data_IF_928408297827
#
_entry.id   IF_928408297827
#
_cell.length_a   1.000
_cell.length_b   1.000
_cell.length_c   1.000
_cell.angle_alpha   90.00
_cell.angle_beta   90.00
_cell.angle_gamma   90.00
#
_symmetry.space_group_name_H-M   'P 1'
#
loop_
_entity.id
_entity.type
_entity.pdbx_description
1 polymer ?
#
# COMPACT_ATOMS: atom_id res chain seq x y z
N UNK A 1 27.89 -24.91 0.39
CA UNK A 1 26.66 -24.53 -0.11
C UNK A 1 26.29 -23.02 -0.56
N UNK A 2 26.95 -22.63 -1.22
CA UNK A 2 27.37 -20.86 -1.08
C UNK A 2 25.77 -20.61 -2.25
N UNK A 3 25.33 -19.87 -1.35
CA UNK A 3 24.08 -19.42 -2.30
C UNK A 3 24.29 -18.04 -2.92
N UNK A 4 24.73 -17.90 -4.96
CA UNK A 4 24.71 -17.10 -5.45
C UNK A 4 23.51 -16.13 -4.99
N UNK A 5 23.74 -14.72 -4.53
CA UNK A 5 22.50 -13.77 -4.42
C UNK A 5 22.95 -13.23 -5.69
N UNK A 6 21.83 -13.51 -6.88
CA UNK A 6 21.63 -12.51 -7.99
C UNK A 6 21.40 -11.20 -7.38
N UNK A 7 22.31 -10.14 -7.40
CA UNK A 7 21.69 -8.72 -7.09
C UNK A 7 21.20 -8.11 -8.44
N UNK A 8 19.98 -8.24 -8.71
CA UNK A 8 19.43 -7.34 -10.08
C UNK A 8 19.70 -6.28 -9.21
N UNK A 9 20.65 -5.49 -10.16
CA UNK A 9 21.01 -4.10 -10.22
C UNK A 9 19.81 -2.87 -10.39
N UNK A 10 19.13 -2.41 -10.01
CA UNK A 10 18.51 -1.49 -10.39
C UNK A 10 19.20 -0.31 -11.17
N UNK A 11 19.68 -0.36 -12.28
CA UNK A 11 20.36 0.62 -13.01
C UNK A 11 19.73 1.79 -12.85
N UNK A 12 20.13 2.64 -12.12
CA UNK A 12 19.89 4.16 -11.64
C UNK A 12 19.77 4.47 -13.35
N UNK A 13 18.84 5.02 -13.49
CA UNK A 13 18.78 5.63 -15.25
C UNK A 13 19.21 6.94 -15.18
N UNK A 14 20.38 6.99 -15.57
CA UNK A 14 21.09 8.09 -16.09
C UNK A 14 20.27 9.11 -17.12
N UNK A 15 20.43 10.29 -16.75
CA UNK A 15 19.75 11.13 -18.02
C UNK A 15 20.45 11.15 -18.86
N UNK A 16 20.49 10.64 -19.97
CA UNK A 16 21.03 10.38 -21.23
C UNK A 16 19.86 11.82 -22.13
N UNK A 17 19.99 12.72 -21.63
CA UNK A 17 19.24 14.20 -22.08
C UNK A 17 19.95 14.19 -23.49
N UNK A 18 20.82 13.69 -24.29
CA UNK A 18 22.07 14.29 -24.97
C UNK A 18 22.19 13.06 -25.92
N UNK A 19 21.89 11.79 -25.75
CA UNK A 19 22.36 11.05 -27.04
C UNK A 19 20.23 11.06 -27.90
N UNK A 20 20.44 11.95 -28.76
CA UNK A 20 19.28 12.77 -29.44
C UNK A 20 18.39 12.09 -30.17
N UNK A 21 17.08 12.06 -29.79
CA UNK A 21 16.08 11.06 -29.70
C UNK A 21 16.49 10.77 -31.54
N UNK A 22 16.52 11.58 -32.44
CA UNK A 22 16.85 11.38 -33.85
C UNK A 22 17.91 10.36 -34.14
N UNK A 23 18.93 10.56 -33.31
CA UNK A 23 19.68 9.22 -33.57
C UNK A 23 19.51 7.83 -33.43
N UNK A 24 18.28 7.63 -32.05
CA UNK A 24 17.80 6.60 -31.78
C UNK A 24 16.52 6.35 -32.96
N UNK A 25 15.95 6.83 -33.79
CA UNK A 25 14.79 7.08 -34.68
C UNK A 25 15.44 6.38 -36.12
N UNK A 26 16.60 7.10 -35.99
CA UNK A 26 17.63 7.08 -37.36
C UNK A 26 18.21 6.32 -37.53
N UNK A 27 18.76 5.48 -36.18
CA UNK A 27 19.63 4.72 -35.92
C UNK A 27 19.73 3.14 -37.35
N UNK A 28 21.10 3.31 -37.99
CA UNK A 28 21.32 2.12 -38.64
C UNK A 28 20.61 0.46 -38.20
N UNK A 29 20.73 -0.04 -36.68
CA UNK A 29 20.50 -0.62 -36.25
C UNK A 29 19.82 -1.26 -35.91
N UNK A 30 18.09 -0.23 -36.24
CA UNK A 30 17.10 0.09 -35.71
C UNK A 30 15.88 -0.82 -36.93
N UNK A 31 15.19 -1.15 -36.74
CA UNK A 31 14.23 -1.41 -38.42
C UNK A 31 12.84 -1.61 -37.77
N UNK A 32 12.31 -0.15 -37.39
CA UNK A 32 11.13 0.17 -37.52
C UNK A 32 10.18 0.12 -39.11
N UNK A 33 9.35 -0.65 -38.84
CA UNK A 33 8.75 -1.32 -40.01
C UNK A 33 7.65 0.12 -40.42
N UNK A 34 6.73 -0.33 -41.54
CA UNK A 34 6.13 0.78 -42.05
C UNK A 34 4.86 0.78 -40.63
N UNK A 35 4.62 2.28 -40.71
CA UNK A 35 3.90 3.09 -39.59
C UNK A 35 2.54 2.82 -39.41
N UNK A 36 1.74 2.23 -38.49
CA UNK A 36 0.19 1.51 -38.70
C UNK A 36 -0.25 2.78 -37.93
N UNK A 37 -1.17 3.37 -38.56
CA UNK A 37 -2.54 4.42 -38.21
C UNK A 37 -2.88 3.70 -36.82
N UNK A 38 -2.78 4.43 -36.19
CA UNK A 38 -4.21 3.95 -34.90
C UNK A 38 -4.60 5.05 -33.71
N UNK A 39 -5.78 5.06 -33.55
CA UNK A 39 -6.94 6.58 -33.21
C UNK A 39 -7.11 7.22 -34.82
N UNK A 40 -7.83 6.99 -35.87
CA UNK A 40 -8.07 7.32 -37.10
C UNK A 40 -6.92 8.20 -37.64
N UNK A 41 -5.38 7.72 -37.23
CA UNK A 41 -4.42 8.17 -38.08
C UNK A 41 -3.92 9.38 -36.95
N UNK A 42 -4.63 9.67 -36.27
CA UNK A 42 -4.12 10.43 -34.94
C UNK A 42 -2.58 10.46 -34.40
N UNK A 43 -2.40 9.08 -34.19
CA UNK A 43 -1.55 8.48 -33.64
C UNK A 43 -0.38 7.63 -35.05
N UNK A 44 0.86 7.49 -34.77
CA UNK A 44 1.05 6.72 -35.82
C UNK A 44 2.43 5.19 -35.13
N UNK A 45 1.91 4.03 -34.85
CA UNK A 45 3.11 3.36 -33.72
C UNK A 45 3.86 2.95 -35.22
N UNK A 46 4.89 2.29 -34.64
CA UNK A 46 6.72 2.39 -35.31
C UNK A 46 7.26 0.88 -34.36
N UNK A 47 6.75 -0.28 -34.82
CA UNK A 47 6.65 -1.26 -33.70
C UNK A 47 8.00 -2.16 -34.47
N UNK A 48 8.96 -2.26 -34.27
CA UNK A 48 9.92 -3.68 -34.80
C UNK A 48 9.31 -4.88 -34.71
N UNK A 49 8.67 -5.23 -34.31
CA UNK A 49 7.71 -6.77 -34.16
C UNK A 49 6.90 -6.37 -35.19
N UNK A 50 6.20 -5.81 -35.45
CA UNK A 50 5.13 -5.58 -36.70
C UNK A 50 3.89 -5.91 -36.01
N UNK A 51 3.89 -6.21 -34.69
CA UNK A 51 2.65 -7.08 -34.12
C UNK A 51 1.20 -6.21 -33.86
N UNK A 52 0.08 -7.11 -34.76
CA UNK A 52 -1.02 -6.66 -34.78
C UNK A 52 -2.05 -6.30 -33.38
N UNK A 53 -1.47 -7.38 -32.75
CA UNK A 53 -2.43 -6.98 -31.63
C UNK A 53 -1.55 -5.88 -30.33
N UNK A 54 -0.46 -5.22 -30.84
CA UNK A 54 0.39 -4.18 -30.12
C UNK A 54 -0.77 -3.12 -30.60
N UNK A 55 -0.47 -2.68 -31.83
CA UNK A 55 -1.28 -1.85 -32.79
C UNK A 55 -2.83 -1.81 -32.07
N UNK A 56 -3.44 -2.48 -31.78
CA UNK A 56 -5.35 -2.79 -31.58
C UNK A 56 -4.84 -2.20 -29.59
N UNK A 57 -4.16 -2.86 -28.88
CA UNK A 57 -4.11 -2.44 -28.13
C UNK A 57 -3.56 -0.84 -27.75
N UNK A 58 -2.66 -1.01 -28.29
CA UNK A 58 -2.29 0.76 -27.89
C UNK A 58 -3.46 1.61 -28.20
N UNK A 59 -4.05 1.26 -29.64
CA UNK A 59 -5.06 1.74 -30.29
C UNK A 59 -6.18 1.83 -29.39
N UNK A 60 -6.79 1.04 -28.39
CA UNK A 60 -7.72 1.05 -27.31
C UNK A 60 -7.39 1.37 -26.16
N UNK A 61 -5.95 1.61 -25.35
CA UNK A 61 -5.64 2.95 -24.25
C UNK A 61 -5.96 3.92 -24.33
N UNK A 62 -5.63 4.44 -25.73
CA UNK A 62 -4.83 6.07 -26.52
C UNK A 62 -6.52 6.62 -26.41
N UNK A 63 -7.38 5.54 -26.75
CA UNK A 63 -9.25 5.82 -26.90
C UNK A 63 -9.83 6.02 -25.69
N UNK A 64 -9.49 5.22 -24.26
CA UNK A 64 -9.78 4.81 -23.13
C UNK A 64 -8.79 6.35 -22.85
N UNK A 65 -7.93 7.09 -23.07
CA UNK A 65 -7.15 8.10 -22.26
C UNK A 65 -7.89 8.97 -22.47
N UNK A 66 -8.46 9.80 -23.85
CA UNK A 66 -8.82 10.42 -24.25
C UNK A 66 -10.05 10.65 -24.18
N UNK A 67 -10.77 9.24 -24.21
CA UNK A 67 -12.36 9.78 -23.06
C UNK A 67 -12.44 9.77 -21.84
N UNK A 68 -11.68 9.13 -21.29
CA UNK A 68 -12.14 9.00 -19.28
C UNK A 68 -11.36 9.91 -18.96
N UNK A 69 -9.59 9.71 -19.41
CA UNK A 69 -8.87 11.26 -19.07
C UNK A 69 -9.17 12.40 -19.08
N UNK A 70 -9.04 13.09 -20.44
CA UNK A 70 -9.22 14.33 -21.02
C UNK A 70 -10.42 14.77 -21.14
N UNK A 71 -11.61 13.51 -22.32
CA UNK A 71 -12.96 14.32 -22.00
C UNK A 71 -13.53 14.03 -20.98
N UNK A 72 -13.50 13.17 -20.12
CA UNK A 72 -14.62 13.10 -18.76
C UNK A 72 -13.91 13.40 -17.58
N UNK A 73 -12.67 13.52 -17.35
CA UNK A 73 -12.08 13.99 -15.99
C UNK A 73 -11.61 15.26 -16.23
N UNK A 74 -11.23 16.07 -17.69
CA UNK A 74 -10.82 17.35 -17.80
C UNK A 74 -9.09 17.77 -17.91
N UNK A 75 -8.76 16.27 -17.82
CA UNK A 75 -7.14 16.91 -17.89
C UNK A 75 -6.89 17.46 -19.38
N UNK A 76 -5.64 18.24 -19.15
CA UNK A 76 -4.78 18.85 -20.24
C UNK A 76 -4.39 17.59 -20.53
N UNK A 77 -4.73 18.05 -22.79
CA UNK A 77 -4.25 16.86 -23.47
C UNK A 77 -2.90 17.72 -23.50
N UNK A 78 -1.90 16.78 -23.97
CA UNK A 78 -0.89 17.73 -24.08
C UNK A 78 -0.61 17.51 -25.50
N UNK A 79 -1.25 17.21 -26.43
CA UNK A 79 -0.95 17.27 -28.07
C UNK A 79 -2.13 18.82 -28.50
N UNK A 80 -1.18 18.93 -29.04
CA UNK A 80 -2.09 20.12 -30.08
C UNK A 80 -3.30 19.43 -31.33
N UNK A 81 -4.38 19.96 -31.42
CA UNK A 81 -5.44 19.65 -31.93
C UNK A 81 -4.87 19.42 -34.17
N UNK A 82 -5.00 18.08 -34.33
CA UNK A 82 -4.25 18.02 -35.65
C UNK A 82 -2.49 18.03 -35.11
N UNK A 83 -1.85 17.51 -33.94
CA UNK A 83 -0.79 16.95 -34.40
C UNK A 83 -1.00 15.24 -34.27
N UNK A 84 0.40 14.73 -34.70
CA UNK A 84 0.43 13.58 -34.61
C UNK A 84 1.24 13.07 -34.44
N UNK A 85 1.09 12.13 -32.60
CA UNK A 85 1.53 11.00 -31.61
C UNK A 85 2.44 10.06 -32.67
N UNK A 86 4.01 10.25 -32.92
CA UNK A 86 4.37 8.67 -33.09
C UNK A 86 4.61 7.68 -31.82
N UNK A 87 4.73 6.71 -31.81
CA UNK A 87 5.14 5.76 -31.10
C UNK A 87 6.16 4.89 -31.71
N UNK A 88 7.40 5.04 -31.17
CA UNK A 88 8.33 3.81 -31.69
C UNK A 88 8.52 2.95 -30.69
N UNK A 89 8.62 1.57 -30.86
CA UNK A 89 8.55 0.46 -29.95
C UNK A 89 9.85 -0.25 -30.33
N UNK A 90 10.85 -0.64 -29.59
CA UNK A 90 11.97 -1.31 -29.95
C UNK A 90 12.12 -2.43 -29.66
N UNK A 91 12.05 -3.86 -30.09
CA UNK A 91 12.10 -5.09 -29.38
C UNK A 91 13.42 -5.85 -29.36
N UNK A 92 14.44 -5.69 -29.08
CA UNK A 92 15.89 -5.32 -29.52
C UNK A 92 16.54 -4.96 -28.28
N UNK A 93 17.37 -5.39 -27.66
CA UNK A 93 17.65 -4.44 -26.56
C UNK A 93 18.47 -2.68 -27.19
N UNK A 94 18.18 -1.77 -26.47
CA UNK A 94 18.44 -0.29 -26.25
C UNK A 94 18.15 0.15 -25.21
N UNK A 95 18.93 -0.63 -24.25
CA UNK A 95 19.82 -0.25 -22.95
C UNK A 95 18.57 0.61 -22.03
N UNK A 96 17.43 0.08 -22.02
CA UNK A 96 16.26 0.25 -21.10
C UNK A 96 15.87 2.08 -21.49
N UNK A 97 16.02 2.06 -22.79
CA UNK A 97 15.83 3.90 -22.73
C UNK A 97 13.89 3.88 -23.06
N UNK A 98 13.99 5.12 -22.25
CA UNK A 98 11.97 5.13 -21.76
C UNK A 98 11.63 6.58 -21.68
N UNK A 99 11.47 6.83 -22.90
CA UNK A 99 11.70 8.28 -23.08
C UNK A 99 10.12 8.63 -23.65
N UNK A 100 9.52 10.30 -23.39
CA UNK A 100 8.59 10.73 -24.31
C UNK A 100 9.38 12.12 -24.49
N UNK A 101 9.18 12.42 -26.01
CA UNK A 101 9.67 13.80 -26.20
C UNK A 101 8.31 14.78 -26.89
N UNK A 102 7.65 15.30 -26.13
CA UNK A 102 6.60 16.42 -26.04
C UNK A 102 6.95 16.80 -27.67
N UNK A 103 8.05 17.74 -27.39
CA UNK A 103 8.76 18.42 -28.41
C UNK A 103 10.52 18.69 -28.99
N UNK A 104 10.83 17.86 -29.75
CA UNK A 104 12.28 18.51 -29.72
C UNK A 104 12.60 19.63 -30.95
N UNK A 105 13.13 20.48 -30.67
CA UNK A 105 13.72 21.65 -31.60
C UNK A 105 14.85 21.10 -32.08
N UNK A 106 15.16 20.55 -33.39
CA UNK A 106 15.97 19.54 -33.95
C UNK A 106 16.14 20.40 -35.60
N UNK A 107 17.47 20.92 -35.54
CA UNK A 107 17.47 22.42 -36.66
C UNK A 107 16.27 23.39 -36.90
N UNK A 108 16.04 23.84 -35.90
CA UNK A 108 14.99 24.85 -35.81
C UNK A 108 13.55 24.89 -35.95
N UNK A 109 13.17 23.82 -36.27
CA UNK A 109 11.75 23.04 -37.09
C UNK A 109 11.32 22.56 -35.26
N UNK A 110 10.16 22.41 -34.71
CA UNK A 110 9.34 21.41 -34.08
C UNK A 110 9.23 19.95 -34.18
N UNK A 111 9.52 19.28 -34.03
CA UNK A 111 9.20 18.05 -34.74
C UNK A 111 7.89 17.05 -33.95
N UNK A 112 7.03 16.62 -34.62
CA UNK A 112 5.61 15.95 -34.11
C UNK A 112 6.17 15.56 -32.61
N UNK A 113 5.21 15.35 -31.47
CA UNK A 113 4.97 14.51 -30.50
C UNK A 113 5.37 13.05 -30.73
N UNK A 114 6.81 12.58 -29.92
CA UNK A 114 7.30 10.75 -29.85
C UNK A 114 7.25 10.63 -28.75
N UNK A 115 6.65 9.28 -28.50
CA UNK A 115 7.54 8.57 -27.51
C UNK A 115 8.21 7.48 -27.76
N UNK A 116 9.41 7.24 -27.39
CA UNK A 116 10.25 6.28 -27.93
C UNK A 116 10.20 5.07 -26.31
N UNK A 117 10.48 3.66 -27.27
CA UNK A 117 10.28 2.89 -25.84
C UNK A 117 11.11 1.79 -26.18
N UNK A 118 12.17 1.31 -25.24
CA UNK A 118 12.65 0.20 -25.43
C UNK A 118 11.64 -0.93 -24.71
N UNK A 119 10.91 -1.81 -25.36
CA UNK A 119 10.19 -3.04 -25.26
C UNK A 119 11.00 -4.15 -25.55
N UNK A 120 12.20 -4.21 -24.76
CA UNK A 120 13.27 -4.86 -24.70
C UNK A 120 12.84 -6.11 -23.49
N UNK A 121 12.15 -7.43 -23.62
CA UNK A 121 11.63 -8.06 -22.44
C UNK A 121 10.33 -8.04 -21.67
N UNK A 122 9.24 -6.53 -22.66
CA UNK A 122 8.50 -6.20 -22.49
C UNK A 122 7.21 -7.11 -22.56
N UNK A 123 6.24 -7.60 -22.15
CA UNK A 123 4.80 -7.99 -23.11
C UNK A 123 4.30 -6.89 -23.38
N UNK A 124 2.99 -7.06 -24.92
CA UNK A 124 2.77 -6.37 -25.26
C UNK A 124 1.47 -5.31 -24.73
N UNK A 125 1.32 -5.97 -23.69
CA UNK A 125 0.33 -5.31 -21.82
C UNK A 125 1.58 -3.99 -21.73
N UNK A 126 2.38 -4.94 -21.21
CA UNK A 126 3.64 -3.76 -20.27
C UNK A 126 3.91 -2.35 -21.13
N UNK A 127 4.14 -3.00 -22.71
CA UNK A 127 4.45 -1.80 -23.25
C UNK A 127 3.32 -0.62 -24.22
N UNK A 128 1.62 -1.47 -23.65
CA UNK A 128 1.07 -0.50 -23.97
C UNK A 128 0.58 0.53 -22.88
N UNK A 129 0.75 -0.09 -21.81
CA UNK A 129 0.76 0.41 -20.37
C UNK A 129 2.17 1.70 -19.91
N UNK A 130 2.93 1.32 -20.09
CA UNK A 130 4.23 2.38 -20.34
C UNK A 130 4.08 3.36 -21.56
N UNK A 131 3.22 3.33 -22.64
CA UNK A 131 2.80 4.32 -23.40
C UNK A 131 1.43 5.01 -23.07
N UNK A 132 0.39 4.70 -22.18
CA UNK A 132 -0.04 4.96 -21.11
C UNK A 132 0.16 6.06 -20.38
N UNK A 133 1.63 5.66 -19.76
CA UNK A 133 1.76 6.06 -18.47
C UNK A 133 2.65 7.39 -19.06
N UNK A 134 3.40 7.21 -20.19
CA UNK A 134 4.20 8.21 -20.45
C UNK A 134 3.25 9.20 -21.32
N UNK A 135 1.95 9.16 -21.92
CA UNK A 135 0.72 9.88 -21.90
C UNK A 135 0.40 10.79 -20.52
N UNK A 136 0.07 10.02 -19.98
CA UNK A 136 -0.19 10.76 -18.65
C UNK A 136 0.72 11.55 -18.19
N UNK A 137 2.14 10.92 -17.98
CA UNK A 137 3.70 12.59 -17.56
C UNK A 137 3.61 13.71 -18.43
N UNK A 138 2.91 13.36 -19.73
CA UNK A 138 3.10 14.38 -20.88
C UNK A 138 1.97 15.57 -20.65
N UNK A 139 0.68 14.54 -20.01
CA UNK A 139 -0.90 15.85 -19.83
C UNK A 139 0.23 16.02 -18.50
N UNK A 140 0.63 15.99 -17.20
CA UNK A 140 0.69 16.39 -16.35
C UNK A 140 1.80 17.79 -16.58
N UNK A 141 2.59 17.59 -17.56
CA UNK A 141 3.93 18.17 -17.76
C UNK A 141 2.97 19.61 -18.30
N UNK A 142 2.06 19.31 -19.18
CA UNK A 142 1.45 20.25 -19.97
C UNK A 142 0.42 21.37 -19.13
N UNK A 143 0.73 21.35 -17.80
CA UNK A 143 0.07 22.02 -16.91
C UNK A 143 1.42 23.50 -16.18
N UNK A 144 2.56 23.05 -16.50
CA UNK A 144 4.24 23.93 -16.38
C UNK A 144 4.43 23.43 -14.73
N UNK A 145 4.12 23.03 -13.97
CA UNK A 145 4.33 22.88 -12.74
C UNK A 145 5.98 22.25 -12.27
N UNK A 146 6.05 22.78 -11.58
CA UNK A 146 7.99 22.10 -11.31
C UNK A 146 7.44 21.01 -10.61
N UNK A 147 8.29 19.99 -10.77
CA UNK A 147 8.49 19.08 -9.40
C UNK A 147 9.84 18.32 -9.34
N UNK A 148 10.35 18.64 -7.98
CA UNK A 148 11.51 18.63 -7.53
C UNK A 148 11.59 16.63 -7.06
N UNK A 149 10.12 16.11 -6.94
CA UNK A 149 10.05 15.50 -6.02
C UNK A 149 9.75 13.89 -6.98
N UNK A 150 8.51 13.01 -6.41
CA UNK A 150 8.18 12.01 -7.66
C UNK A 150 6.80 12.09 -7.85
N UNK A 151 6.24 12.80 -7.64
CA UNK A 151 4.14 13.55 -7.52
C UNK A 151 3.95 13.28 -8.98
N UNK A 152 4.59 13.99 -9.59
CA UNK A 152 4.24 13.86 -11.57
C UNK A 152 4.30 12.38 -11.71
N UNK A 153 5.46 11.63 -11.07
CA UNK A 153 5.50 10.37 -12.31
C UNK A 153 4.98 9.44 -11.43
N UNK A 154 4.78 9.43 -9.99
CA UNK A 154 3.26 8.74 -9.37
C UNK A 154 1.84 8.83 -9.58
N UNK A 155 1.80 10.27 -10.07
CA UNK A 155 0.42 10.34 -10.83
C UNK A 155 0.12 9.89 -12.28
N UNK A 156 0.86 10.12 -13.06
CA UNK A 156 1.01 9.45 -14.31
C UNK A 156 0.97 7.96 -13.95
N UNK A 157 1.81 7.62 -13.01
CA UNK A 157 1.47 5.84 -12.82
C UNK A 157 0.02 5.90 -12.74
N UNK A 158 -0.63 6.06 -11.56
CA UNK A 158 -1.80 6.39 -11.14
C UNK A 158 -2.89 6.42 -12.25
N UNK A 159 -2.74 7.32 -12.91
CA UNK A 159 -3.34 7.63 -14.17
C UNK A 159 -3.77 6.65 -15.38
N UNK A 160 -2.73 5.81 -15.28
CA UNK A 160 -2.12 4.63 -16.32
C UNK A 160 -3.41 3.39 -16.21
N UNK A 161 -3.66 3.33 -14.99
CA UNK A 161 -4.74 2.19 -14.55
C UNK A 161 -4.09 1.84 -13.96
N UNK A 162 -5.16 0.44 -13.61
CA UNK A 162 -4.66 -1.22 -12.63
C UNK A 162 -3.58 -1.91 -13.33
N UNK A 163 -2.48 -1.80 -12.72
CA UNK A 163 -1.52 -2.84 -13.74
C UNK A 163 -2.20 -4.31 -13.28
N UNK A 164 -1.33 -5.13 -13.57
CA UNK A 164 -1.56 -7.16 -13.11
C UNK A 164 -1.66 -6.81 -11.64
N UNK A 165 -2.57 -6.78 -10.81
CA UNK A 165 -2.48 -7.03 -9.55
C UNK A 165 -1.42 -7.44 -8.69
N UNK A 166 -1.08 -8.87 -9.42
CA UNK A 166 -0.26 -9.49 -8.74
C UNK A 166 1.16 -9.35 -8.98
N UNK A 167 1.61 -8.21 -9.88
CA UNK A 167 3.00 -7.40 -10.36
C UNK A 167 3.14 -6.88 -9.61
N UNK A 168 2.03 -5.72 -9.17
CA UNK A 168 1.93 -4.89 -8.68
C UNK A 168 2.67 -4.95 -6.86
N UNK A 169 1.87 -6.07 -6.67
CA UNK A 169 1.85 -6.36 -4.80
C UNK A 169 3.12 -7.29 -4.83
N UNK A 170 4.03 -7.84 -5.51
CA UNK A 170 5.00 -7.62 -5.75
C UNK A 170 6.22 -7.11 -5.96
N UNK A 171 5.93 -5.85 -6.56
CA UNK A 171 6.95 -4.77 -6.50
C UNK A 171 6.53 -3.96 -5.84
N UNK A 172 5.50 -3.62 -4.93
CA UNK A 172 5.33 -3.37 -3.87
C UNK A 172 6.05 -3.82 -2.82
N UNK A 173 5.52 -5.19 -2.77
CA UNK A 173 6.10 -6.53 -1.40
C UNK A 173 7.65 -5.91 -1.40
N UNK A 174 8.61 -5.90 -2.62
CA UNK A 174 9.86 -6.30 -2.51
C UNK A 174 10.07 -4.85 -1.98
N UNK A 175 9.71 -3.72 -2.53
CA UNK A 175 10.14 -2.27 -1.83
C UNK A 175 9.54 -1.76 -0.66
N UNK A 176 8.41 -2.57 0.02
CA UNK A 176 8.09 -2.37 1.41
C UNK A 176 8.42 -3.46 2.27
N UNK A 177 9.96 -3.86 1.71
CA UNK A 177 10.30 -5.22 3.51
C UNK A 177 11.72 -4.15 3.65
N UNK A 178 11.89 -2.89 3.51
CA UNK A 178 13.46 -2.26 4.02
C UNK A 178 12.82 -1.76 5.25
N UNK A 179 13.84 -1.74 6.22
CA UNK A 179 13.97 -1.29 7.36
C UNK A 179 13.43 0.41 7.24
N UNK A 180 14.10 0.88 6.23
CA UNK A 180 13.46 2.13 5.48
C UNK A 180 13.14 2.46 4.29
N UNK A 181 11.88 3.22 3.82
CA UNK A 181 11.45 3.16 2.71
C UNK A 181 11.46 4.63 2.17
N UNK A 182 12.30 5.06 1.29
CA UNK A 182 12.10 6.11 0.80
C UNK A 182 11.53 6.20 -0.59
N UNK A 183 10.40 6.79 -0.32
CA UNK A 183 9.28 7.17 -1.49
C UNK A 183 9.82 7.86 -2.69
N UNK A 184 11.00 8.45 -2.66
CA UNK A 184 11.83 8.95 -4.06
C UNK A 184 12.33 7.96 -4.50
N UNK A 185 12.93 6.73 -3.95
CA UNK A 185 13.65 5.73 -4.56
C UNK A 185 12.82 4.71 -5.18
N UNK A 186 11.54 4.66 -4.39
CA UNK A 186 10.83 3.56 -5.10
C UNK A 186 9.00 4.83 -5.71
N UNK A 187 9.50 5.63 -6.53
CA UNK A 187 8.45 6.12 -7.22
C UNK A 187 7.34 6.10 -7.86
N UNK A 188 7.50 4.53 -8.96
CA UNK A 188 6.70 4.22 -9.55
C UNK A 188 5.90 2.85 -8.47
N UNK A 189 7.07 2.50 -8.16
CA UNK A 189 6.16 1.40 -6.68
C UNK A 189 4.62 1.67 -5.80
N UNK A 190 5.44 2.53 -4.92
CA UNK A 190 4.89 3.45 -3.91
C UNK A 190 4.37 4.57 -3.85
N UNK A 191 5.04 5.62 -4.50
CA UNK A 191 4.59 6.51 -4.85
C UNK A 191 3.23 6.58 -5.36
N UNK A 192 2.68 5.72 -6.27
CA UNK A 192 0.96 5.75 -6.83
C UNK A 192 0.40 5.43 -5.81
N UNK A 193 0.62 4.43 -4.64
CA UNK A 193 -0.29 4.17 -3.34
C UNK A 193 -0.34 5.78 -2.46
N UNK A 194 0.85 6.08 -2.61
CA UNK A 194 0.69 7.90 -1.59
C UNK A 194 0.09 8.59 -2.53
N UNK A 195 0.21 8.67 -3.38
CA UNK A 195 -0.80 9.83 -4.37
C UNK A 195 -2.28 9.39 -4.47
N UNK A 196 -2.60 8.13 -4.18
CA UNK A 196 -4.08 7.30 -4.09
C UNK A 196 -4.20 7.55 -2.46
N UNK A 197 -3.80 7.40 -1.71
CA UNK A 197 -4.13 8.07 -0.27
C UNK A 197 -4.17 9.61 -0.56
N UNK A 198 -3.59 10.45 -0.48
CA UNK A 198 -4.01 11.57 -1.44
C UNK A 198 -5.60 11.65 -1.62
N UNK A 199 -5.70 11.00 -2.71
CA UNK A 199 -7.04 11.12 -3.18
C UNK A 199 -7.93 10.81 -3.01
N UNK A 200 -7.81 9.67 -1.61
CA UNK A 200 -9.12 9.32 -0.64
C UNK A 200 -9.43 10.16 0.29
N UNK A 201 -8.59 11.41 0.70
CA UNK A 201 -8.32 12.24 1.41
C UNK A 201 -9.14 13.82 0.72
N UNK A 202 -8.77 13.92 -0.42
CA UNK A 202 -9.18 14.99 -0.86
C UNK A 202 -10.42 14.98 -2.08
N UNK A 203 -10.44 13.74 -2.55
CA UNK A 203 -11.43 13.22 -3.39
C UNK A 203 -10.65 13.58 -4.81
N UNK A 204 -11.23 13.01 -6.16
CA UNK A 204 -10.89 12.85 -7.16
C UNK A 204 -10.24 13.87 -8.24
N UNK A 205 -10.76 15.01 -8.06
CA UNK A 205 -10.79 16.16 -8.40
C UNK A 205 -9.76 16.89 -7.57
N UNK A 206 -8.83 16.36 -6.38
CA UNK A 206 -8.00 17.19 -5.75
C UNK A 206 -6.38 17.38 -6.46
N UNK A 207 -6.37 16.12 -6.95
CA UNK A 207 -5.00 15.84 -7.87
C UNK A 207 -4.95 16.89 -8.98
N UNK A 208 -5.92 17.29 -9.48
CA UNK A 208 -5.98 17.98 -11.00
C UNK A 208 -5.72 19.37 -10.70
N UNK A 209 -6.38 19.80 -9.74
CA UNK A 209 -6.22 21.09 -8.89
C UNK A 209 -5.20 21.40 -8.03
N UNK A 210 -4.23 21.02 -7.96
CA UNK A 210 -2.53 20.74 -6.94
C UNK A 210 -2.15 20.99 -8.57
N UNK A 211 -2.35 20.32 -9.22
CA UNK A 211 -1.03 20.47 -10.52
C UNK A 211 -1.56 21.65 -11.68
N UNK A 212 -2.80 22.22 -11.30
CA UNK A 212 -3.47 23.39 -12.01
C UNK A 212 -2.38 24.47 -11.05
N UNK A 213 -2.88 24.41 -9.36
CA UNK A 213 -1.89 25.23 -8.48
C UNK A 213 -0.82 25.90 -8.81
N UNK A 214 -0.01 24.71 -8.89
CA UNK A 214 1.18 24.54 -9.28
C UNK A 214 1.72 25.21 -10.43
N UNK A 215 1.22 24.70 -11.45
CA UNK A 215 1.68 25.87 -12.39
C UNK A 215 1.49 27.12 -12.68
N UNK A 216 -0.03 27.52 -12.07
CA UNK A 216 -0.50 29.09 -12.00
C UNK A 216 0.48 29.89 -10.98
N UNK A 217 0.84 29.37 -9.97
CA UNK A 217 1.95 29.58 -9.21
C UNK A 217 3.17 29.63 -9.06
N UNK A 218 3.91 28.89 -10.10
CA UNK A 218 5.15 28.17 -10.12
C UNK A 218 5.71 27.38 -8.95
N UNK A 219 4.88 26.96 -8.22
CA UNK A 219 5.50 26.09 -7.09
C UNK A 219 5.44 24.42 -6.94
N UNK A 220 6.22 23.82 -6.31
CA UNK A 220 6.55 22.47 -6.64
C UNK A 220 5.66 22.00 -6.11
N UNK A 221 5.11 20.70 -7.36
CA UNK A 221 3.87 19.81 -6.96
C UNK A 221 3.99 19.35 -5.64
N UNK A 222 4.65 18.64 -4.83
CA UNK A 222 4.30 17.79 -3.86
C UNK A 222 4.22 19.30 -2.44
N UNK A 223 4.77 20.10 -2.23
CA UNK A 223 4.65 21.72 -1.63
C UNK A 223 2.80 21.86 -1.91
N UNK A 224 2.58 21.84 -3.14
CA UNK A 224 0.72 22.39 -3.06
C UNK A 224 0.26 21.06 -2.71
N UNK A 225 0.56 19.81 -3.18
CA UNK A 225 -0.08 18.70 -2.22
C UNK A 225 -0.23 18.28 -1.13
N UNK A 226 0.67 18.54 -0.49
CA UNK A 226 0.48 18.76 0.83
C UNK A 226 -0.51 20.07 1.63
N UNK A 227 -0.39 21.10 1.06
CA UNK A 227 -1.12 21.98 1.55
C UNK A 227 -2.35 21.55 1.02
N UNK A 228 -2.56 21.41 0.17
CA UNK A 228 -3.90 21.24 -0.12
C UNK A 228 -4.84 19.72 1.01
N UNK A 229 -3.60 19.29 0.94
CA UNK A 229 -4.17 17.91 2.14
C UNK A 229 -4.33 18.52 3.17
N UNK A 230 -3.47 19.45 3.74
CA UNK A 230 -3.69 20.36 4.64
C UNK A 230 -5.49 21.30 4.93
N UNK A 231 -5.49 21.87 3.88
CA UNK A 231 -6.56 22.10 4.15
C UNK A 231 -7.65 21.58 3.88
N UNK A 232 -7.53 20.65 3.53
CA UNK A 232 -9.08 19.68 3.09
C UNK A 232 -9.16 18.73 4.54
N UNK A 233 -8.37 18.34 5.35
CA UNK A 233 -8.31 17.53 6.18
C UNK A 233 -8.30 17.75 7.63
N UNK A 234 -7.37 18.69 7.63
CA UNK A 234 -6.89 19.47 8.41
C UNK A 234 -5.95 18.91 9.56
N UNK A 235 -5.39 18.30 8.55
CA UNK A 235 -4.07 17.10 9.40
C UNK A 235 -3.20 17.65 8.88
N UNK A 236 -2.04 17.34 9.32
CA UNK A 236 -0.78 17.51 9.44
C UNK A 236 0.16 16.88 8.47
N UNK A 237 1.24 17.30 7.61
CA UNK A 237 1.88 16.41 6.31
C UNK A 237 1.92 15.36 6.51
N UNK A 238 2.23 14.56 7.82
CA UNK A 238 3.04 13.38 8.28
C UNK A 238 2.11 12.45 8.65
N UNK A 239 0.93 13.05 8.55
CA UNK A 239 -0.57 11.93 8.81
C UNK A 239 -0.74 11.23 7.20
N UNK A 240 -0.58 12.00 6.17
CA UNK A 240 -0.92 11.93 4.66
C UNK A 240 0.50 10.58 4.79
N UNK A 241 1.63 10.72 4.90
CA UNK A 241 2.75 9.40 4.50
C UNK A 241 2.16 8.22 5.86
N UNK A 242 1.98 8.94 6.83
CA UNK A 242 1.07 7.68 7.70
C UNK A 242 0.34 6.36 7.43
N UNK A 243 -0.78 7.52 7.18
CA UNK A 243 -2.08 6.71 6.05
C UNK A 243 -1.47 5.97 5.09
N UNK A 244 -0.38 6.40 4.53
CA UNK A 244 0.13 5.37 3.44
C UNK A 244 0.76 4.45 3.71
N UNK A 245 1.84 4.43 5.05
CA UNK A 245 2.58 3.48 5.43
C UNK A 245 1.50 2.42 5.94
N UNK A 246 0.58 2.69 6.83
CA UNK A 246 -0.64 1.81 7.36
C UNK A 246 -1.49 0.91 6.36
N UNK A 247 -2.00 1.63 5.15
CA UNK A 247 -2.14 0.88 4.16
C UNK A 247 -1.85 0.19 3.42
N UNK A 248 -0.55 0.42 3.21
CA UNK A 248 0.55 -0.43 2.41
C UNK A 248 1.14 -1.85 3.43
N UNK A 249 0.96 -1.87 4.80
CA UNK A 249 1.44 -3.10 5.48
C UNK A 249 0.65 -3.16 6.07
N UNK A 250 -1.15 -3.49 6.04
CA UNK A 250 -2.24 -3.65 6.18
C UNK A 250 -3.07 -4.28 5.20
N UNK A 251 -2.34 -3.91 3.68
CA UNK A 251 -2.70 -4.66 2.84
C UNK A 251 -1.80 -5.92 2.15
N UNK A 252 -0.29 -5.64 2.16
CA UNK A 252 0.77 -6.24 1.93
C UNK A 252 1.38 -7.15 2.66
N UNK A 253 0.94 -8.07 2.17
CA UNK A 253 1.82 -9.73 3.49
C UNK A 253 3.78 -9.43 2.82
N UNK A 254 4.40 -8.29 3.45
CA UNK A 254 5.46 -8.20 3.14
C UNK A 254 6.63 -9.18 4.03
N UNK A 255 7.65 -9.46 3.87
CA UNK A 255 8.90 -10.25 3.67
C UNK A 255 9.27 -9.82 5.60
N UNK A 256 9.60 -10.57 6.05
CA UNK A 256 9.51 -9.90 7.48
C UNK A 256 11.18 -9.54 7.41
N UNK A 257 11.92 -10.27 7.05
CA UNK A 257 13.38 -9.72 6.36
C UNK A 257 13.35 -9.13 5.92
N UNK A 258 14.16 -7.94 5.35
CA UNK A 258 14.98 -7.35 6.49
C UNK A 258 14.58 -6.35 7.55
N UNK A 259 13.42 -6.28 7.84
CA UNK A 259 12.70 -5.33 8.75
C UNK A 259 12.75 -5.91 10.35
N UNK A 260 13.31 -7.46 10.07
CA UNK A 260 12.60 -8.18 11.86
C UNK A 260 12.92 -7.53 12.74
N UNK A 261 12.45 -7.30 13.69
CA UNK A 261 12.94 -7.14 15.05
C UNK A 261 12.45 -8.08 16.36
N UNK A 262 13.91 -8.20 17.24
CA UNK A 262 13.77 -9.59 18.31
C UNK A 262 12.95 -8.93 19.21
N UNK A 263 12.41 -9.92 20.25
CA UNK A 263 11.70 -8.85 21.38
C UNK A 263 12.79 -8.49 22.34
N UNK A 264 13.65 -8.91 22.46
CA UNK A 264 15.09 -8.67 23.81
C UNK A 264 15.07 -7.00 23.07
N UNK A 265 15.57 -7.21 21.69
CA UNK A 265 15.76 -5.82 20.58
C UNK A 265 14.91 -4.74 21.12
N UNK A 266 13.71 -4.90 20.92
CA UNK A 266 12.08 -3.86 21.26
C UNK A 266 12.90 -3.60 22.90
N UNK A 267 12.90 -4.80 23.79
CA UNK A 267 13.07 -4.15 25.31
C UNK A 267 14.52 -3.70 25.42
N UNK A 268 15.33 -4.06 25.21
CA UNK A 268 16.53 -2.76 25.10
C UNK A 268 16.95 -1.55 24.65
N UNK A 269 15.50 -1.28 23.57
CA UNK A 269 15.22 0.38 23.12
C UNK A 269 15.72 0.32 21.71
N UNK A 270 16.30 -1.04 20.75
CA UNK A 270 16.93 -0.76 19.45
C UNK A 270 15.62 0.03 18.88
N UNK A 271 14.21 0.15 19.07
CA UNK A 271 13.69 0.54 17.87
C UNK A 271 13.40 2.12 18.33
N UNK A 272 14.19 2.67 16.93
CA UNK A 272 14.32 4.20 17.18
C UNK A 272 13.10 5.12 16.68
N UNK A 273 12.52 5.60 17.31
CA UNK A 273 10.78 6.25 17.40
C UNK A 273 11.03 7.50 16.86
N UNK A 274 12.66 7.79 16.36
CA UNK A 274 12.60 9.68 15.84
C UNK A 274 11.86 9.42 14.74
N UNK A 275 11.54 11.11 14.19
CA UNK A 275 10.81 10.77 12.81
C UNK A 275 11.76 10.97 11.78
N UNK A 276 12.28 10.23 10.51
CA UNK A 276 13.19 10.08 9.87
C UNK A 276 12.91 10.94 8.71
N UNK A 277 13.92 11.56 7.65
CA UNK A 277 13.60 12.27 6.67
C UNK A 277 12.11 12.19 6.04
N UNK A 278 11.61 13.51 6.12
CA UNK A 278 10.18 13.66 5.37
C UNK A 278 9.84 12.41 3.78
N UNK A 279 9.02 12.21 3.52
CA UNK A 279 9.06 10.77 2.74
C UNK A 279 10.37 9.61 2.61
N UNK A 280 10.29 9.21 3.95
CA UNK A 280 10.84 8.45 4.61
C UNK A 280 9.87 7.71 5.53
N UNK A 281 9.59 6.09 5.47
CA UNK A 281 9.05 5.76 6.63
C UNK A 281 10.07 4.69 6.92
N UNK A 282 10.33 4.94 8.50
CA UNK A 282 10.69 3.62 9.06
C UNK A 282 10.31 2.58 9.69
N UNK A 283 10.21 1.27 9.46
CA UNK A 283 9.64 0.12 9.21
C UNK A 283 10.45 -1.02 10.24
N UNK A 284 9.16 -1.45 11.10
CA UNK A 284 10.43 -2.83 12.02
C UNK A 284 9.15 -3.90 12.13
N UNK A 285 9.30 -4.94 12.11
CA UNK A 285 7.92 -6.12 11.98
C UNK A 285 9.21 -7.10 13.33
N UNK A 286 8.14 -7.07 14.36
CA UNK A 286 7.86 -8.13 15.77
C UNK A 286 6.74 -9.28 15.00
N UNK A 287 7.48 -10.50 15.10
CA UNK A 287 6.81 -11.92 14.98
C UNK A 287 6.91 -12.60 16.19
N UNK A 288 5.54 -12.27 17.30
CA UNK A 288 5.25 -12.57 18.30
C UNK A 288 5.65 -14.41 18.58
N UNK A 289 6.26 -14.64 19.50
CA UNK A 289 5.73 -15.86 20.25
C UNK A 289 4.93 -16.22 21.17
N UNK A 290 4.30 -17.34 20.94
CA UNK A 290 3.36 -17.57 21.71
C UNK A 290 3.46 -17.73 22.95
N UNK A 291 4.60 -17.65 23.85
CA UNK A 291 4.64 -17.40 25.00
C UNK A 291 4.98 -15.90 25.90
N UNK A 292 4.59 -14.85 24.72
CA UNK A 292 4.41 -13.72 25.23
C UNK A 292 2.51 -12.71 25.03
N UNK A 293 1.95 -12.39 26.13
CA UNK A 293 0.48 -12.03 25.77
C UNK A 293 0.49 -11.03 25.42
N UNK A 294 1.18 -9.96 25.96
CA UNK A 294 1.01 -8.40 25.15
C UNK A 294 2.40 -7.70 25.23
N UNK A 295 2.51 -6.33 24.90
CA UNK A 295 3.33 -5.58 24.26
C UNK A 295 2.58 -4.20 25.16
N UNK A 296 3.18 -3.48 25.90
CA UNK A 296 3.36 -2.52 26.37
C UNK A 296 4.11 -2.22 26.02
N UNK A 297 3.46 -0.39 25.06
CA UNK A 297 4.94 0.31 24.48
C UNK A 297 4.43 1.96 24.98
N UNK A 298 5.73 2.53 25.15
CA UNK A 298 5.99 3.98 25.66
C UNK A 298 6.04 4.92 24.62
N UNK A 299 5.85 5.64 24.42
CA UNK A 299 6.25 6.40 23.01
C UNK A 299 6.81 7.91 23.46
N UNK A 300 7.74 7.83 22.87
CA UNK A 300 8.52 9.14 23.66
C UNK A 300 8.14 10.80 23.59
N UNK A 301 8.16 11.35 23.78
CA UNK A 301 7.68 13.12 23.43
C UNK A 301 8.47 13.75 22.46
N UNK A 302 9.97 13.20 22.55
CA UNK A 302 9.98 13.70 20.87
C UNK A 302 10.15 12.57 19.72
N UNK A 303 9.66 11.76 20.08
CA UNK A 303 9.42 10.64 19.08
C UNK A 303 8.76 11.50 17.84
N UNK A 304 8.65 10.83 16.65
CA UNK A 304 7.61 10.48 15.48
C UNK A 304 6.17 10.55 15.89
N UNK A 305 5.52 10.53 14.50
CA UNK A 305 4.04 10.04 14.64
C UNK A 305 4.05 8.94 14.11
N UNK A 306 3.57 7.82 14.61
CA UNK A 306 3.29 6.34 14.62
C UNK A 306 2.09 5.79 14.31
N UNK A 307 2.33 4.50 14.19
CA UNK A 307 1.10 3.15 14.27
C UNK A 307 2.30 1.66 14.29
N UNK A 308 1.36 0.97 14.63
CA UNK A 308 1.43 -0.23 15.08
C UNK A 308 0.21 -0.76 13.65
N UNK A 309 0.76 -2.08 13.11
CA UNK A 309 -0.24 -2.55 12.03
C UNK A 309 -0.42 -3.72 12.73
N UNK A 310 -1.57 -4.75 13.52
CA UNK A 310 -1.39 -5.89 14.21
C UNK A 310 -1.88 -6.50 12.83
N UNK A 311 -1.32 -7.75 12.74
CA UNK A 311 -2.25 -9.29 11.80
C UNK A 311 -2.47 -10.29 12.09
N UNK A 312 -3.50 -10.71 12.41
CA UNK A 312 -3.95 -11.93 13.45
C UNK A 312 -3.50 -13.18 12.35
N UNK A 313 -2.97 -14.69 13.27
CA UNK A 313 -2.75 -15.48 12.82
C UNK A 313 -4.23 -16.23 11.96
N UNK A 314 -5.27 -15.40 12.03
CA UNK A 314 -7.17 -16.21 11.45
C UNK A 314 -6.38 -15.33 10.66
N UNK A 315 -6.28 -15.20 9.21
CA UNK A 315 -6.25 -14.68 7.79
C UNK A 315 -7.85 -14.33 7.22
N UNK A 316 -8.97 -14.40 8.21
CA UNK A 316 -10.23 -13.51 7.99
C UNK A 316 -10.15 -12.72 8.38
N UNK A 317 -9.75 -12.58 9.48
CA UNK A 317 -9.81 -11.46 10.02
C UNK A 317 -8.65 -10.29 9.60
N UNK A 318 -9.18 -9.03 9.18
CA UNK A 318 -8.46 -7.77 8.95
C UNK A 318 -7.14 -7.46 9.98
N UNK A 319 -6.26 -6.33 9.24
CA UNK A 319 -5.38 -6.19 10.20
C UNK A 319 -6.34 -5.15 10.74
N UNK A 320 -5.65 -4.67 12.13
CA UNK A 320 -5.85 -3.68 12.73
C UNK A 320 -4.70 -2.69 13.27
N UNK A 321 -5.05 -1.29 13.34
CA UNK A 321 -4.21 -0.51 13.67
C UNK A 321 -4.40 0.74 14.39
N UNK A 322 -3.76 0.50 15.41
CA UNK A 322 -3.01 1.53 16.19
C UNK A 322 -1.87 2.72 16.38
N UNK A 323 -2.49 3.97 16.31
CA UNK A 323 -1.72 4.96 15.73
C UNK A 323 -1.33 5.66 17.24
N UNK A 324 -0.40 5.62 16.97
CA UNK A 324 0.75 6.58 18.34
C UNK A 324 1.22 7.54 18.16
N UNK A 325 0.45 8.58 18.97
CA UNK A 325 1.44 10.20 18.89
C UNK A 325 2.58 10.08 20.46
N UNK A 326 3.11 10.89 19.90
CA UNK A 326 4.28 11.35 21.15
C UNK A 326 3.76 11.61 22.82
N UNK A 327 4.50 10.72 23.72
CA UNK A 327 4.25 10.56 24.69
C UNK A 327 2.90 9.83 25.54
N UNK A 328 2.41 9.30 24.53
CA UNK A 328 1.62 7.72 24.29
C UNK A 328 1.93 6.49 24.75
N UNK A 329 0.99 6.01 25.69
CA UNK A 329 1.46 4.57 26.06
C UNK A 329 0.44 3.73 25.94
N UNK A 330 0.41 2.12 24.66
CA UNK A 330 -0.54 1.24 24.39
C UNK A 330 -0.16 0.14 24.99
N UNK A 331 -1.38 -1.09 24.64
CA UNK A 331 -0.69 -2.09 24.76
C UNK A 331 -1.36 -3.01 23.56
N UNK A 332 -0.58 -3.55 23.28
CA UNK A 332 -0.98 -4.63 22.00
C UNK A 332 -0.71 -6.11 22.37
N UNK A 333 -2.08 -6.51 22.60
CA UNK A 333 -2.23 -8.00 22.62
C UNK A 333 -1.41 -8.81 21.52
N UNK A 334 -0.68 -9.72 21.93
CA UNK A 334 0.08 -10.51 20.76
C UNK A 334 -0.99 -12.20 21.00
N UNK A 335 -1.68 -12.11 21.77
CA UNK A 335 -2.22 -13.78 22.00
C UNK A 335 -3.33 -14.04 20.41
N UNK A 336 -2.64 -15.04 19.46
CA UNK A 336 -3.25 -14.77 17.93
C UNK A 336 -2.72 -13.80 17.20
N UNK A 337 -1.92 -12.93 17.49
CA UNK A 337 -0.98 -12.13 16.41
C UNK A 337 -0.13 -12.99 15.74
N UNK A 338 0.10 -12.86 14.05
CA UNK A 338 0.79 -13.38 13.43
C UNK A 338 2.13 -12.46 13.45
N UNK A 339 1.96 -11.37 12.71
CA UNK A 339 2.88 -10.43 13.11
C UNK A 339 2.69 -8.80 13.60
N UNK A 340 3.68 -7.91 14.28
CA UNK A 340 2.90 -6.31 14.35
C UNK A 340 4.37 -5.26 13.71
N UNK A 341 3.87 -4.88 12.52
CA UNK A 341 4.17 -3.90 11.48
C UNK A 341 4.69 -2.28 12.52
N UNK A 342 5.36 -2.32 13.20
CA UNK A 342 5.90 -0.69 13.55
C UNK A 342 6.02 0.55 12.59
N UNK A 343 5.64 1.18 12.24
CA UNK A 343 5.54 2.17 11.23
C UNK A 343 6.07 4.46 12.06
N UNK A 344 7.03 4.35 11.41
CA UNK A 344 7.12 5.57 11.67
C UNK A 344 7.39 6.39 10.82
N UNK A 345 6.39 7.91 10.59
CA UNK A 345 6.63 8.44 9.40
C UNK A 345 7.30 10.11 9.39
N UNK A 346 8.14 10.11 7.92
CA UNK A 346 9.17 11.13 8.54
C UNK A 346 8.31 12.67 8.10
N UNK A 347 9.46 13.41 9.10
CA UNK A 347 8.68 14.46 9.13
C UNK A 347 9.85 16.05 8.01
N UNK A 348 8.95 16.59 7.66
CA UNK A 348 10.39 17.75 6.99
C UNK A 348 10.75 18.43 7.39
N UNK A 349 10.14 18.90 8.91
CA UNK A 349 10.42 19.75 9.60
C UNK A 349 11.14 19.99 10.87
N UNK A 350 11.38 18.74 10.87
CA UNK A 350 11.67 18.17 12.00
C UNK A 350 13.24 17.25 11.87
N UNK A 351 14.43 18.03 12.18
CA UNK A 351 15.44 17.40 11.67
C UNK A 351 16.02 17.26 13.66
N UNK A 352 15.02 16.04 14.06
CA UNK A 352 15.67 15.48 14.76
C UNK A 352 16.78 14.95 14.82
N UNK A 353 18.43 15.04 15.43
CA UNK A 353 19.34 13.92 15.21
C UNK A 353 19.15 13.40 16.60
N UNK A 354 18.73 13.68 17.40
CA UNK A 354 18.52 12.78 18.57
C UNK A 354 17.75 11.45 18.31
N UNK A 355 18.49 10.30 19.11
CA UNK A 355 17.72 8.99 18.88
C UNK A 355 16.62 9.07 19.98
N UNK A 356 15.30 8.79 19.47
CA UNK A 356 13.96 8.62 20.31
C UNK A 356 13.74 7.02 20.56
N UNK A 357 15.20 6.47 21.97
CA UNK A 357 13.81 4.80 22.02
C UNK A 357 12.52 4.81 22.66
N UNK A 358 12.14 4.08 21.46
CA UNK A 358 10.72 3.68 22.51
C UNK A 358 10.69 2.46 23.17
N UNK A 359 9.84 2.26 24.39
CA UNK A 359 10.45 1.32 25.15
C UNK A 359 9.26 0.20 25.24
N UNK A 360 9.40 -0.73 25.13
CA UNK A 360 8.95 -2.16 25.39
C UNK A 360 8.77 -2.71 26.48
N UNK A 361 7.92 -3.21 27.01
CA UNK A 361 7.30 -4.50 27.95
C UNK A 361 6.77 -5.33 27.61
N UNK A 362 7.11 -6.54 28.43
CA UNK A 362 6.49 -7.88 27.64
C UNK A 362 5.25 -7.91 29.04
N UNK A 363 4.09 -8.08 28.64
CA UNK A 363 2.96 -8.88 29.62
C UNK A 363 2.38 -10.24 29.74
N UNK A 364 2.67 -11.00 30.66
CA UNK A 364 1.73 -12.33 30.99
C UNK A 364 0.32 -12.29 30.66
N UNK A 365 -0.55 -11.23 30.91
CA UNK A 365 -2.26 -11.72 31.53
C UNK A 365 -2.58 -10.40 31.02
N UNK A 366 -2.71 -10.03 29.87
CA UNK A 366 -3.02 -8.97 29.15
C UNK A 366 -3.96 -9.29 27.73
N UNK A 367 -5.19 -9.66 27.36
CA UNK A 367 -5.83 -8.36 28.17
C UNK A 367 -7.01 -8.70 29.91
N UNK A 368 -6.75 -10.00 29.95
CA UNK A 368 -7.55 -11.05 30.65
C UNK A 368 -6.83 -12.20 31.44
N UNK A 369 -6.91 -12.97 32.57
CA UNK A 369 -6.12 -13.71 33.05
C UNK A 369 -6.95 -14.91 33.40
N UNK A 370 -6.55 -16.29 33.91
CA UNK A 370 -7.76 -17.31 34.64
C UNK A 370 -8.88 -17.63 33.67
N UNK A 371 -8.54 -17.56 32.11
CA UNK A 371 -9.52 -17.96 31.29
C UNK A 371 -9.87 -19.86 31.67
N UNK A 372 -11.33 -19.74 31.03
CA UNK A 372 -12.12 -21.00 32.05
C UNK A 372 -13.04 -21.21 31.00
N UNK A 373 -12.43 -21.84 29.70
CA UNK A 373 -13.81 -21.67 28.77
C UNK A 373 -14.45 -23.65 28.82
N UNK A 374 -16.12 -23.14 28.42
CA UNK A 374 -16.98 -24.03 28.46
C UNK A 374 -17.88 -23.72 26.92
N UNK A 375 -17.97 -25.33 26.54
CA UNK A 375 -18.66 -24.99 24.99
C UNK A 375 -20.00 -26.64 25.19
N UNK A 376 -20.91 -25.93 25.24
CA UNK A 376 -22.26 -27.25 25.67
C UNK A 376 -23.23 -26.87 24.01
N UNK A 377 -23.36 -27.96 23.37
CA UNK A 377 -24.88 -28.49 22.56
C UNK A 377 -25.91 -28.72 23.38
N UNK A 378 -27.59 -28.30 23.35
CA UNK A 378 -28.73 -28.68 23.80
C UNK A 378 -29.46 -28.28 22.30
N UNK A 379 -30.66 -28.93 22.85
CA UNK A 379 -32.00 -28.28 22.08
C UNK A 379 -31.91 -27.18 21.81
N UNK A 380 -31.75 -26.41 22.49
CA UNK A 380 -32.08 -24.86 22.42
C UNK A 380 -30.67 -24.05 21.94
N UNK A 381 -29.59 -24.72 21.16
CA UNK A 381 -28.59 -24.19 20.59
C UNK A 381 -27.07 -24.69 21.15
N UNK A 382 -26.39 -23.96 20.16
CA UNK A 382 -24.89 -24.00 21.37
C UNK A 382 -24.85 -22.93 22.27
N UNK A 383 -24.40 -23.29 23.61
CA UNK A 383 -23.71 -22.29 24.77
C UNK A 383 -22.54 -22.57 24.84
N UNK A 384 -21.87 -21.05 24.79
CA UNK A 384 -20.08 -21.08 25.28
C UNK A 384 -19.89 -20.18 26.27
N UNK A 385 -19.68 -20.28 27.76
CA UNK A 385 -19.76 -19.59 28.84
C UNK A 385 -18.21 -19.67 28.88
N UNK A 386 -17.53 -18.96 29.54
CA UNK A 386 -16.33 -18.56 29.85
C UNK A 386 -16.38 -17.83 31.21
N UNK A 387 -14.89 -17.74 31.73
CA UNK A 387 -14.81 -16.88 33.06
C UNK A 387 -13.55 -16.44 32.70
N UNK A 388 -13.06 -15.27 33.23
CA UNK A 388 -12.21 -14.94 33.67
C UNK A 388 -11.66 -14.85 35.09
N UNK A 389 -10.43 -15.02 35.57
CA UNK A 389 -10.06 -14.42 36.77
C UNK A 389 -9.68 -12.76 37.27
N UNK A 390 -9.14 -12.01 36.27
CA UNK A 390 -9.40 -10.45 36.12
C UNK A 390 -9.19 -10.20 34.74
N UNK A 391 -9.76 -8.59 34.23
CA UNK A 391 -9.35 -8.24 32.93
C UNK A 391 -9.22 -7.12 33.24
N UNK A 392 -8.11 -6.04 32.08
CA UNK A 392 -7.91 -4.75 31.96
C UNK A 392 -7.95 -4.54 30.40
N UNK A 393 -8.55 -3.42 30.47
CA UNK A 393 -8.92 -2.42 29.09
C UNK A 393 -9.78 -3.13 28.04
N UNK A 394 -10.53 -4.03 28.86
CA UNK A 394 -11.60 -4.94 27.83
C UNK A 394 -12.67 -4.49 27.66
N UNK A 395 -12.61 -4.03 26.72
CA UNK A 395 -14.35 -3.68 25.64
C UNK A 395 -15.13 -4.21 25.59
N UNK A 396 -15.15 -5.75 25.35
CA UNK A 396 -15.85 -6.71 25.15
C UNK A 396 -15.31 -8.44 24.39
N UNK A 397 -16.03 -8.90 24.02
CA UNK A 397 -15.71 -10.37 23.18
C UNK A 397 -16.11 -10.63 22.10
N UNK A 398 -15.82 -10.91 20.86
CA UNK A 398 -16.09 -10.78 19.59
C UNK A 398 -16.19 -12.52 19.16
N UNK A 399 -17.24 -13.28 19.03
CA UNK A 399 -17.33 -14.60 18.98
C UNK A 399 -17.92 -14.58 17.50
N UNK A 400 -17.03 -15.77 16.48
CA UNK A 400 -17.45 -16.38 15.07
C UNK A 400 -17.88 -17.35 15.42
N UNK A 401 -18.81 -17.86 14.53
CA UNK A 401 -18.98 -19.74 14.18
C UNK A 401 -18.72 -19.42 12.81
N UNK A 402 -17.78 -20.73 12.84
CA UNK A 402 -17.66 -21.31 11.35
C UNK A 402 -18.43 -22.51 11.46
N UNK A 403 -18.94 -22.93 10.20
CA UNK A 403 -19.89 -24.16 10.33
C UNK A 403 -19.33 -24.83 8.84
N UNK A 404 -18.99 -26.03 8.78
CA UNK A 404 -18.84 -26.91 7.67
C UNK A 404 -19.98 -27.31 6.51
N UNK A 405 -20.32 -26.92 5.45
CA UNK A 405 -20.95 -26.69 4.43
C UNK A 405 -20.96 -27.83 3.99
N UNK A 406 -22.53 -28.96 3.53
CA UNK A 406 -22.74 -29.87 3.01
C UNK A 406 -21.88 -30.37 1.52
N UNK A 407 -21.30 -29.26 1.21
CA UNK A 407 -19.84 -28.94 -0.45
C UNK A 407 -18.75 -28.66 -0.06
N UNK A 408 -18.54 -29.36 1.25
CA UNK A 408 -17.50 -28.93 1.94
C UNK A 408 -16.53 -27.59 2.03
N UNK A 409 -17.58 -26.38 1.98
CA UNK A 409 -16.82 -24.96 2.16
C UNK A 409 -16.90 -24.44 3.59
N UNK A 410 -16.25 -23.92 4.17
CA UNK A 410 -16.38 -23.18 5.31
C UNK A 410 -17.19 -21.84 5.34
N UNK A 411 -17.99 -21.85 6.25
CA UNK A 411 -18.85 -20.51 6.15
C UNK A 411 -18.68 -19.71 7.30
N UNK A 412 -18.32 -18.75 7.78
CA UNK A 412 -18.31 -18.13 8.80
C UNK A 412 -18.99 -17.08 9.06
N UNK A 413 -19.34 -17.06 10.10
CA UNK A 413 -20.54 -15.97 10.82
C UNK A 413 -19.81 -15.09 12.06
N UNK A 414 -20.84 -13.31 12.03
CA UNK A 414 -20.15 -13.07 12.61
C UNK A 414 -19.23 -11.89 12.75
N UNK A 415 -18.41 -11.02 13.34
CA UNK A 415 -18.25 -11.10 14.60
C UNK A 415 -20.24 -10.86 15.66
N UNK A 416 -20.07 -11.77 16.12
CA UNK A 416 -21.39 -11.51 17.39
C UNK A 416 -20.64 -10.91 18.94
N UNK A 417 -20.79 -9.30 19.27
CA UNK A 417 -20.03 -8.87 20.27
C UNK A 417 -20.74 -9.05 21.09
N UNK A 418 -19.95 -9.38 22.26
CA UNK A 418 -20.32 -9.05 23.87
C UNK A 418 -19.70 -8.05 24.56
N UNK A 419 -20.64 -6.74 25.23
CA UNK A 419 -19.85 -5.54 26.17
C UNK A 419 -19.26 -6.51 26.73
N UNK A 420 -18.01 -5.99 27.95
CA UNK A 420 -17.24 -6.20 28.97
C UNK A 420 -17.73 -4.78 29.77
N UNK A 421 -16.82 -4.32 31.03
CA UNK A 421 -16.81 -3.94 32.35
C UNK A 421 -15.19 -3.64 31.51
N UNK A 422 -14.73 -2.44 31.64
CA UNK A 422 -13.36 -1.89 31.39
C UNK A 422 -12.36 -2.56 32.39
N UNK A 423 -12.16 -3.24 33.39
CA UNK A 423 -11.82 -3.62 34.44
C UNK A 423 -12.39 -4.51 34.90
N UNK A 424 -11.90 -5.58 35.75
CA UNK A 424 -12.83 -6.35 36.76
C UNK A 424 -11.31 -6.88 37.62
N UNK A 425 -11.04 -6.33 38.93
CA UNK A 425 -10.55 -7.28 39.22
C UNK A 425 -10.50 -8.83 40.25
N UNK A 426 -11.98 -8.83 40.24
CA UNK A 426 -13.10 -10.56 40.40
C UNK A 426 -13.13 -11.06 39.43
N UNK A 427 -13.39 -12.43 39.70
CA UNK A 427 -13.51 -12.69 38.91
C UNK A 427 -15.16 -12.87 37.63
N UNK A 428 -14.82 -12.21 36.53
CA UNK A 428 -16.47 -12.28 35.96
C UNK A 428 -16.69 -13.43 34.96
N UNK A 429 -18.06 -13.54 34.68
CA UNK A 429 -18.57 -14.96 34.00
C UNK A 429 -19.02 -14.33 32.89
N UNK A 430 -18.75 -15.39 31.59
CA UNK A 430 -19.87 -14.67 30.17
C UNK A 430 -20.27 -15.67 29.67
N UNK A 431 -21.18 -15.21 29.12
CA UNK A 431 -22.37 -16.52 28.14
C UNK A 431 -22.57 -16.13 26.74
N UNK A 432 -22.68 -17.04 25.92
CA UNK A 432 -23.10 -16.77 24.54
C UNK A 432 -23.63 -17.74 24.22
N UNK A 433 -25.28 -17.79 23.61
CA UNK A 433 -26.08 -18.84 23.25
C UNK A 433 -26.27 -18.32 21.79
N UNK A 434 -25.89 -19.44 20.82
CA UNK A 434 -26.43 -19.40 19.34
C UNK A 434 -27.43 -20.29 19.22
N UNK A 435 -28.85 -19.70 19.10
CA UNK A 435 -29.76 -20.48 19.09
C UNK A 435 -30.24 -20.82 17.09
N UNK A 436 -29.30 -20.29 16.74
CA UNK A 436 -29.38 -20.31 15.08
C UNK A 436 -28.28 -21.71 14.81
N UNK A 437 -27.71 -22.70 15.28
CA UNK A 437 -27.32 -23.64 15.24
C UNK A 437 -27.65 -24.71 14.84
N UNK A 438 -27.63 -25.24 13.81
CA UNK A 438 -29.18 -26.32 13.35
C UNK A 438 -28.59 -27.60 13.87
N UNK A 439 -29.52 -28.60 14.32
CA UNK A 439 -28.87 -30.10 14.81
C UNK A 439 -28.37 -31.12 14.15
N UNK A 440 -27.34 -31.77 14.40
CA UNK A 440 -26.48 -33.05 13.80
C UNK A 440 -25.32 -32.02 13.19
N UNK A 441 -25.36 -30.97 13.04
CA UNK A 441 -23.99 -29.98 12.65
C UNK A 441 -22.61 -29.75 13.19
N UNK A 442 -21.68 -29.90 12.77
CA UNK A 442 -20.38 -29.41 13.34
C UNK A 442 -19.88 -28.00 13.32
N UNK A 443 -19.55 -27.29 14.66
CA UNK A 443 -19.49 -26.34 14.61
C UNK A 443 -18.15 -25.79 15.32
N UNK A 444 -17.28 -25.00 14.47
CA UNK A 444 -16.21 -24.20 15.29
C UNK A 444 -16.47 -22.98 15.52
N UNK A 445 -16.58 -22.72 16.68
CA UNK A 445 -16.72 -21.19 17.43
C UNK A 445 -15.15 -20.80 17.69
N UNK A 446 -15.17 -19.45 17.64
CA UNK A 446 -13.74 -18.39 18.23
C UNK A 446 -13.68 -17.48 18.69
N UNK A 447 -13.47 -17.13 19.79
CA UNK A 447 -13.47 -16.19 20.51
C UNK A 447 -12.04 -15.28 21.02
N UNK A 448 -12.85 -13.98 20.38
CA UNK A 448 -11.54 -13.18 20.63
C UNK A 448 -11.73 -12.15 21.74
N UNK A 449 -10.90 -11.61 22.30
CA UNK A 449 -11.64 -10.48 23.39
C UNK A 449 -10.62 -9.25 22.85
N UNK A 450 -11.55 -8.40 22.93
CA UNK A 450 -11.86 -7.12 22.10
C UNK A 450 -11.15 -5.75 23.53
N UNK A 451 -10.11 -5.14 22.90
CA UNK A 451 -9.35 -4.19 24.25
C UNK A 451 -9.98 -3.04 23.85
N UNK A 452 -9.89 -1.91 24.69
CA UNK A 452 -10.43 -0.44 24.77
C UNK A 452 -9.61 -0.06 23.39
N UNK A 453 -8.62 -0.02 23.11
CA UNK A 453 -8.13 0.60 21.74
C UNK A 453 -8.52 -0.24 19.98
N UNK A 454 -9.70 -1.45 20.38
CA UNK A 454 -10.12 -2.05 19.57
C UNK A 454 -9.50 -3.21 18.80
N UNK A 455 -8.54 -3.66 19.36
CA UNK A 455 -7.42 -4.37 18.87
C UNK A 455 -8.16 -6.21 19.35
N UNK A 456 -7.66 -6.94 18.93
CA UNK A 456 -7.77 -8.59 19.06
C UNK A 456 -6.70 -9.10 19.73
N UNK A 457 -7.59 -9.97 21.33
CA UNK A 457 -6.55 -11.28 21.72
C UNK A 457 -7.15 -12.79 21.47
N UNK A 458 -6.86 -13.62 21.32
CA UNK A 458 -7.00 -14.85 21.08
C UNK A 458 -7.57 -15.35 22.45
N UNK A 459 -9.03 -16.26 22.21
CA UNK A 459 -9.03 -16.38 23.59
C UNK A 459 -9.21 -17.89 23.60
N UNK A 460 -9.97 -17.98 23.08
CA UNK A 460 -10.48 -19.68 22.79
C UNK A 460 -10.96 -20.09 21.82
N UNK A 461 -10.63 -21.07 21.26
CA UNK A 461 -11.63 -21.61 20.28
C UNK A 461 -12.08 -23.35 20.47
N UNK A 462 -13.73 -23.54 20.54
CA UNK A 462 -14.18 -24.70 20.73
C UNK A 462 -15.20 -25.29 19.16
N UNK A 463 -14.57 -26.64 19.23
CA UNK A 463 -15.37 -27.42 18.19
C UNK A 463 -16.31 -28.44 18.50
N UNK A 464 -17.07 -28.74 18.49
CA UNK A 464 -18.66 -29.29 18.92
C UNK A 464 -19.67 -29.96 17.86
N UNK A 465 -20.03 -30.84 17.83
CA UNK A 465 -21.36 -31.51 16.70
C UNK A 465 -22.63 -31.00 18.09
N UNK A 466 -23.95 -30.23 17.44
CA UNK A 466 -24.88 -30.14 18.03
C UNK A 466 -25.58 -31.47 17.97
N UNK A 467 -26.75 -31.54 19.17
CA UNK A 467 -27.50 -32.66 19.25
C UNK A 467 -28.37 -33.44 17.65
N UNK A 468 -28.29 -34.64 17.36
CA UNK A 468 -29.43 -34.65 16.17
C UNK A 468 -30.71 -34.15 16.19
#
# INVERSE_FOLDING_TARGET
MAVLAVSGRAAAQRPLDSIGASFWIESPYRDFRTARPVLAGRVLLYDEGNDPVLAEAVGAELRRIQTETFARQGWRSPFAEGETLRVYVTRREADGLRTLSARTVEGGRLRAPAILLDGSGLSDRQITREVSRLVHRAALGAYGAPDSSFVTEAAAELLSGPRDAEEDAETSRIAAAGAELDLRAHARALGRLYVEEFLRSAGGAGLRSVFERSGEAGEDVLATLLRTFAETTGEAEERLMLRFGVRLYASLETEPAPSRIGLLDLQSGAFDASAPAGLVLRHRTLLPSDTTAALRVRWPEDGGTAAAVVRYRDPALPADVLYVNPGQSHTVPLAGVARVDWIVAGERQRTITLRAPALFEALSDFPFSGLSPQATASTDGVRLSWATSAHADLAGWAVFREELLPDGKIFRSGPQVLPSSLAAEESFRYAYLDTAAAPGVYYRYTVWAVTADGLLARAFSATLRTAD
#
